data_IF_187905092350
#
_entry.id   IF_187905092350
#
_cell.length_a   1.000
_cell.length_b   1.000
_cell.length_c   1.000
_cell.angle_alpha   90.00
_cell.angle_beta   90.00
_cell.angle_gamma   90.00
#
_symmetry.space_group_name_H-M   'P 1'
#
loop_
_entity.id
_entity.type
_entity.pdbx_description
1 polymer ?
#
# COMPACT_ATOMS: atom_id res chain seq x y z
N UNK A 1 -16.56 2.63 4.89
CA UNK A 1 -14.73 2.48 3.97
C UNK A 1 -14.27 3.23 3.56
N UNK A 2 -12.65 3.79 3.16
CA UNK A 2 -11.52 4.25 2.98
C UNK A 2 -10.72 3.54 2.00
N UNK A 3 -10.11 4.38 1.19
CA UNK A 3 -9.07 3.55 0.63
C UNK A 3 -7.21 3.94 1.04
N UNK A 4 -6.44 3.22 0.91
CA UNK A 4 -5.60 3.55 1.65
C UNK A 4 -4.61 2.94 0.44
N UNK A 5 -3.30 3.86 0.39
CA UNK A 5 -2.27 3.05 -0.53
C UNK A 5 -1.40 2.87 0.73
N UNK A 6 -0.57 1.57 0.81
CA UNK A 6 0.34 1.09 1.68
C UNK A 6 1.59 0.59 0.63
N UNK A 7 3.34 0.88 1.58
CA UNK A 7 3.90 1.09 0.77
C UNK A 7 4.81 0.64 1.76
N UNK A 8 5.89 0.21 1.13
CA UNK A 8 7.19 -0.54 1.96
C UNK A 8 8.33 0.37 0.79
N UNK A 9 9.19 -0.17 1.65
CA UNK A 9 10.83 0.44 1.30
C UNK A 9 11.01 -0.17 0.29
N UNK A 10 11.19 -0.14 -0.81
CA UNK A 10 11.74 -0.77 -2.05
C UNK A 10 13.60 -0.92 -2.25
N UNK A 11 13.88 -1.78 -1.27
CA UNK A 11 14.90 -1.81 -0.92
C UNK A 11 15.18 -3.47 -1.73
N UNK A 12 16.07 -3.86 -2.60
CA UNK A 12 16.05 -4.92 -2.95
C UNK A 12 14.73 -5.69 -3.70
N UNK A 13 14.77 -6.65 -4.68
CA UNK A 13 13.60 -7.31 -5.56
C UNK A 13 12.50 -7.65 -4.21
N UNK A 14 11.18 -7.17 -4.73
CA UNK A 14 10.35 -7.64 -3.87
C UNK A 14 9.32 -7.65 -5.37
N UNK A 15 8.14 -8.31 -5.00
CA UNK A 15 6.97 -8.73 -5.71
C UNK A 15 5.80 -7.21 -5.63
N UNK A 16 6.05 -7.26 -4.56
CA UNK A 16 4.75 -6.11 -3.88
C UNK A 16 5.43 -5.20 -3.19
N UNK A 17 5.59 -4.04 -3.72
CA UNK A 17 6.11 -3.03 -3.04
C UNK A 17 5.50 -1.76 -2.59
N UNK A 18 3.91 -2.29 -3.28
CA UNK A 18 2.65 -1.02 -3.09
C UNK A 18 1.35 -1.73 -3.04
N UNK A 19 0.62 -0.98 -2.83
CA UNK A 19 -0.82 -1.55 -2.55
C UNK A 19 -1.96 -0.96 -2.13
N UNK A 20 -3.05 -0.89 -2.82
CA UNK A 20 -4.45 -0.50 -2.61
C UNK A 20 -4.95 -1.12 -1.59
N UNK A 21 -5.66 -0.86 -0.69
CA UNK A 21 -6.72 -1.23 0.26
C UNK A 21 -7.95 -0.35 0.56
N UNK A 22 -8.84 -0.94 0.21
CA UNK A 22 -10.08 -0.88 1.16
C UNK A 22 -10.39 -1.08 2.52
N UNK A 23 -10.19 0.06 3.41
CA UNK A 23 -10.61 -0.52 5.23
C UNK A 23 -11.36 0.15 5.69
N UNK A 24 -11.92 0.15 6.70
CA UNK A 24 -12.46 1.17 7.53
C UNK A 24 -11.84 2.32 8.37
N UNK A 25 -10.21 1.95 8.44
CA UNK A 25 -9.22 2.49 9.15
C UNK A 25 -8.14 2.32 9.11
N UNK A 26 -7.08 3.04 9.17
CA UNK A 26 -5.51 2.96 9.18
C UNK A 26 -5.34 1.36 9.13
N UNK A 27 -5.58 1.05 10.71
CA UNK A 27 -4.77 -0.19 11.47
C UNK A 27 -5.65 -1.82 10.51
N UNK A 28 -7.17 -1.42 10.57
CA UNK A 28 -7.46 -2.47 9.56
C UNK A 28 -6.96 -2.73 7.74
N UNK A 29 -6.58 -1.36 7.13
CA UNK A 29 -5.76 -0.98 5.87
C UNK A 29 -4.41 -1.93 6.31
N UNK A 30 -3.48 -1.82 7.02
CA UNK A 30 -2.32 -2.44 7.01
C UNK A 30 -2.41 -3.65 7.59
N UNK A 31 -3.55 -4.01 8.98
CA UNK A 31 -3.45 -5.39 9.04
C UNK A 31 -4.19 -6.38 8.02
N UNK A 32 -4.86 -6.23 6.79
CA UNK A 32 -5.63 -6.76 5.21
C UNK A 32 -4.27 -6.60 4.60
N UNK A 33 -3.31 -5.68 4.21
CA UNK A 33 -2.11 -5.55 3.63
C UNK A 33 -0.89 -7.05 3.91
N UNK A 34 -0.92 -7.28 5.49
CA UNK A 34 0.36 -7.43 6.30
C UNK A 34 -0.62 -9.22 5.30
N UNK A 35 -1.92 -9.11 5.69
CA UNK A 35 -2.31 -11.12 4.78
C UNK A 35 -2.05 -10.94 3.95
N UNK A 36 -2.75 -10.52 3.07
CA UNK A 36 -2.64 -10.72 1.19
C UNK A 36 -1.19 -10.21 0.88
N UNK A 37 0.03 -9.88 1.11
CA UNK A 37 1.03 -9.88 0.59
C UNK A 37 2.41 -10.59 1.36
N UNK A 38 2.87 -11.28 1.72
CA UNK A 38 4.07 -11.87 1.98
C UNK A 38 5.46 -10.73 1.99
N UNK A 39 5.16 -9.93 0.95
CA UNK A 39 6.47 -8.94 1.14
C UNK A 39 6.02 -7.78 2.23
N UNK A 40 4.96 -7.56 2.42
CA UNK A 40 4.30 -6.47 2.78
C UNK A 40 4.51 -7.32 4.71
N UNK A 41 3.81 -8.52 4.62
CA UNK A 41 3.96 -9.40 6.45
C UNK A 41 5.53 -9.44 6.88
N UNK A 42 6.59 -9.90 5.64
CA UNK A 42 7.58 -9.84 6.67
C UNK A 42 8.84 -8.17 6.66
N UNK A 43 8.27 -7.45 6.03
CA UNK A 43 8.37 -5.92 6.33
C UNK A 43 7.89 -5.15 7.62
N UNK A 44 9.24 -4.77 8.20
CA UNK A 44 8.86 -4.09 9.55
C UNK A 44 7.83 -3.04 8.92
N UNK A 45 8.93 -1.89 8.53
CA UNK A 45 8.65 -0.69 7.98
C UNK A 45 7.50 -0.90 6.72
N UNK A 46 6.30 -0.34 7.09
CA UNK A 46 5.39 0.38 6.27
C UNK A 46 4.68 1.64 6.36
N UNK A 47 4.34 2.20 5.36
CA UNK A 47 3.57 3.58 5.26
C UNK A 47 2.32 3.17 4.52
N UNK A 48 1.28 3.64 5.84
CA UNK A 48 -0.15 3.96 5.30
C UNK A 48 -0.66 4.75 5.17
N UNK A 49 -1.30 5.65 3.95
CA UNK A 49 -1.74 6.81 3.82
C UNK A 49 -3.32 6.61 3.36
N UNK A 50 -3.95 7.73 3.76
CA UNK A 50 -5.32 7.66 3.35
C UNK A 50 -5.48 8.50 1.66
N UNK A 51 -6.21 8.22 0.68
CA UNK A 51 -6.49 8.16 -0.37
C UNK A 51 -7.39 9.32 -0.52
N UNK A 52 -7.33 10.48 -0.97
CA UNK A 52 -9.15 11.14 -0.51
C UNK A 52 -9.87 11.43 -1.97
N UNK A 53 -10.66 10.68 -1.83
CA UNK A 53 -11.24 10.16 -2.90
C UNK A 53 -12.00 11.32 -3.53
N UNK A 54 -12.58 12.88 -2.79
CA UNK A 54 -13.01 13.86 -3.34
C UNK A 54 -12.21 14.89 -4.57
N UNK A 55 -11.56 14.56 -5.20
CA UNK A 55 -10.63 15.15 -5.75
C UNK A 55 -9.99 13.67 -6.96
N UNK A 56 -9.94 13.99 -8.21
CA UNK A 56 -9.18 13.13 -9.27
C UNK A 56 -7.97 13.30 -8.87
N UNK A 57 -6.88 12.24 -8.55
CA UNK A 57 -5.97 12.63 -8.03
C UNK A 57 -4.90 10.81 -9.02
N UNK A 58 -4.04 11.11 -9.31
CA UNK A 58 -2.78 9.82 -9.54
C UNK A 58 -2.45 8.99 -8.04
N UNK A 59 -2.60 7.80 -7.74
CA UNK A 59 -2.57 7.33 -6.61
C UNK A 59 -1.01 6.70 -6.83
N UNK A 60 -0.79 6.16 -7.74
CA UNK A 60 0.13 5.61 -8.00
C UNK A 60 0.91 5.28 -9.54
N UNK A 61 2.12 5.35 -9.46
CA UNK A 61 2.80 5.33 -10.81
C UNK A 61 3.93 4.07 -11.18
N UNK A 62 3.30 3.32 -10.64
CA UNK A 62 4.36 2.13 -11.08
C UNK A 62 4.82 1.98 -12.59
N UNK A 63 6.12 2.67 -12.96
CA UNK A 63 6.76 2.79 -14.11
C UNK A 63 8.20 2.07 -13.49
N UNK A 64 7.60 0.81 -13.78
CA UNK A 64 8.60 -0.53 -13.90
C UNK A 64 9.15 -0.49 -15.65
N UNK A 65 9.58 1.02 -16.16
CA UNK A 65 10.33 1.38 -17.49
C UNK A 65 11.62 0.82 -17.18
N UNK A 66 12.01 0.12 -17.67
CA UNK A 66 13.27 -0.27 -18.09
C UNK A 66 13.88 0.94 -18.89
#
# INVERSE_FOLDING_TARGET
>A
MKVYLVERPASGWCQDYAMVIIAEDERHAERKTRVSSGDFKKCQEITVTEIDMNEEQCVLRANTGA
#
